data_IF_720054101488
#
_entry.id   IF_720054101488
#
_cell.length_a   1.000
_cell.length_b   1.000
_cell.length_c   1.000
_cell.angle_alpha   90.00
_cell.angle_beta   90.00
_cell.angle_gamma   90.00
#
_symmetry.space_group_name_H-M   'P 1'
#
loop_
_entity.id
_entity.type
_entity.pdbx_description
1 polymer ?
#
# COMPACT_ATOMS: atom_id res chain seq x y z
N UNK A 1 19.34 -73.86 -3.92
CA UNK A 1 19.45 -75.14 -3.08
C UNK A 1 18.61 -74.76 -2.18
N UNK A 2 17.58 -75.48 -1.78
CA UNK A 2 16.76 -76.28 -0.68
C UNK A 2 17.00 -74.84 0.84
N UNK A 3 16.32 -74.58 1.03
CA UNK A 3 15.19 -75.04 1.99
C UNK A 3 15.58 -75.23 3.17
N UNK A 4 14.34 -75.23 4.44
CA UNK A 4 13.08 -74.61 4.57
C UNK A 4 12.68 -73.97 5.93
N UNK A 5 11.48 -73.98 7.10
CA UNK A 5 10.69 -74.64 7.50
C UNK A 5 9.82 -73.61 7.81
N UNK A 6 8.26 -74.45 8.30
CA UNK A 6 7.24 -73.74 8.92
C UNK A 6 7.83 -73.32 11.05
N UNK A 7 6.58 -73.39 11.06
CA UNK A 7 5.26 -73.55 11.84
C UNK A 7 4.60 -72.92 12.97
N UNK A 8 3.15 -72.84 12.12
CA UNK A 8 1.84 -72.27 13.58
C UNK A 8 1.97 -71.15 14.58
N UNK A 9 0.34 -70.52 14.27
CA UNK A 9 -0.60 -70.20 14.74
C UNK A 9 -0.84 -70.18 16.12
N UNK A 10 -1.85 -69.52 17.04
CA UNK A 10 -3.02 -69.01 16.41
C UNK A 10 -3.92 -68.47 17.80
N UNK A 11 -4.70 -67.27 17.60
CA UNK A 11 -6.09 -67.12 18.60
C UNK A 11 -5.90 -66.64 20.12
N UNK A 12 -6.34 -65.82 20.73
CA UNK A 12 -7.98 -65.83 20.70
C UNK A 12 -8.16 -64.32 22.07
N UNK A 13 -9.31 -63.20 22.16
CA UNK A 13 -9.73 -62.54 22.73
C UNK A 13 -10.23 -62.67 24.44
N UNK A 14 -10.19 -61.72 25.33
CA UNK A 14 -11.29 -61.48 25.27
C UNK A 14 -11.50 -60.06 26.01
N UNK A 15 -12.96 -59.05 26.18
CA UNK A 15 -13.25 -58.26 26.75
C UNK A 15 -14.02 -59.17 28.09
N UNK A 16 -14.45 -57.83 29.23
CA UNK A 16 -15.51 -57.64 29.16
C UNK A 16 -15.71 -56.17 29.56
N UNK A 17 -16.82 -55.27 30.05
CA UNK A 17 -17.39 -54.16 30.75
C UNK A 17 -18.05 -54.02 32.02
N UNK A 18 -18.67 -52.93 32.91
CA UNK A 18 -19.05 -52.56 34.15
C UNK A 18 -18.46 -51.71 34.66
N UNK A 19 -18.78 -50.46 35.36
CA UNK A 19 -19.95 -50.00 35.23
C UNK A 19 -20.06 -48.53 35.46
N UNK A 20 -21.38 -47.97 35.54
CA UNK A 20 -22.00 -46.56 35.90
C UNK A 20 -22.66 -47.21 37.62
N UNK A 21 -23.66 -45.93 38.01
CA UNK A 21 -23.71 -44.52 38.11
C UNK A 21 -23.67 -43.49 39.12
N UNK A 22 -24.31 -42.12 39.25
CA UNK A 22 -24.93 -41.99 40.21
C UNK A 22 -24.48 -40.40 41.41
N UNK A 23 -24.81 -39.52 40.55
CA UNK A 23 -24.61 -38.26 41.46
C UNK A 23 -24.73 -37.37 42.55
N UNK A 24 -24.20 -36.13 42.50
CA UNK A 24 -24.51 -34.90 43.46
C UNK A 24 -23.88 -34.58 45.06
N UNK A 25 -23.02 -33.03 44.11
CA UNK A 25 -23.52 -32.15 45.45
C UNK A 25 -23.89 -30.85 44.21
N UNK A 26 -24.36 -29.78 44.43
CA UNK A 26 -24.65 -28.10 44.29
C UNK A 26 -24.26 -27.20 45.03
N UNK A 27 -23.93 -26.01 44.42
CA UNK A 27 -24.16 -24.56 44.70
C UNK A 27 -22.99 -23.71 45.61
N UNK A 28 -22.55 -23.13 44.44
CA UNK A 28 -21.70 -22.18 45.37
C UNK A 28 -20.90 -21.19 43.55
N UNK A 29 -22.22 -20.76 42.96
CA UNK A 29 -21.84 -19.74 41.64
C UNK A 29 -22.40 -18.90 41.79
N UNK A 30 -22.36 -17.98 42.42
CA UNK A 30 -23.21 -16.78 42.51
C UNK A 30 -22.25 -15.08 42.75
N UNK A 31 -23.14 -13.76 41.41
CA UNK A 31 -22.35 -12.74 41.64
C UNK A 31 -20.72 -12.61 41.86
N UNK A 32 -20.48 -12.58 40.69
CA UNK A 32 -19.25 -11.59 40.36
C UNK A 32 -18.92 -11.99 38.30
N UNK A 33 -19.99 -11.56 37.84
CA UNK A 33 -19.81 -10.93 36.18
C UNK A 33 -20.39 -9.73 35.45
N UNK A 34 -20.11 -8.76 36.24
CA UNK A 34 -20.65 -7.37 35.58
C UNK A 34 -20.14 -6.79 34.57
N UNK A 35 -20.91 -6.70 33.38
CA UNK A 35 -20.15 -6.47 31.68
C UNK A 35 -19.60 -5.71 31.93
N UNK A 36 -17.91 -5.38 31.91
CA UNK A 36 -17.54 -4.51 31.80
C UNK A 36 -17.07 -4.61 29.98
N UNK A 37 -18.47 -3.91 29.13
CA UNK A 37 -18.46 -3.95 28.03
C UNK A 37 -17.80 -2.72 27.29
N UNK A 38 -16.24 -3.10 27.55
CA UNK A 38 -15.49 -1.86 26.60
C UNK A 38 -16.28 -1.66 25.48
N UNK A 39 -16.19 -0.03 24.77
CA UNK A 39 -16.46 0.43 23.63
C UNK A 39 -15.64 -0.04 22.88
N UNK A 40 -16.15 -0.89 21.84
CA UNK A 40 -15.42 -1.21 20.74
C UNK A 40 -14.34 -0.08 19.83
N UNK A 41 -13.14 -0.17 19.85
CA UNK A 41 -12.44 0.81 19.31
C UNK A 41 -12.37 0.64 18.05
N UNK A 42 -13.42 1.60 17.27
CA UNK A 42 -13.75 1.87 16.33
C UNK A 42 -12.04 1.94 15.29
N UNK A 43 -11.28 1.38 14.52
CA UNK A 43 -9.95 1.90 14.35
C UNK A 43 -10.55 2.86 12.96
N UNK A 44 -9.81 3.83 12.01
CA UNK A 44 -10.23 4.33 11.38
C UNK A 44 -10.09 3.85 10.08
N UNK A 45 -11.44 4.08 9.25
CA UNK A 45 -11.73 3.82 7.47
C UNK A 45 -10.70 4.88 7.22
N UNK A 46 -9.26 4.19 6.53
CA UNK A 46 -8.33 5.63 6.05
C UNK A 46 -9.53 5.54 4.98
N UNK A 47 -9.40 7.32 4.50
CA UNK A 47 -10.13 8.12 3.67
C UNK A 47 -9.45 7.55 2.07
N UNK A 48 -10.31 7.53 1.20
CA UNK A 48 -9.81 7.87 -0.40
C UNK A 48 -7.91 8.96 -0.38
N UNK A 49 -7.31 8.90 -0.55
CA UNK A 49 -6.29 9.77 -1.51
C UNK A 49 -7.22 11.04 -1.76
N UNK A 50 -6.52 12.30 -1.37
CA UNK A 50 -6.85 13.84 -0.85
C UNK A 50 -7.22 14.05 -2.51
N UNK A 51 -6.68 13.90 -3.24
CA UNK A 51 -7.29 14.17 -4.89
C UNK A 51 -8.03 13.38 -5.12
N UNK A 52 -8.11 11.96 -5.17
CA UNK A 52 -9.26 11.35 -5.50
C UNK A 52 -10.73 11.38 -4.60
N UNK A 53 -10.82 12.46 -3.36
CA UNK A 53 -11.91 12.79 -2.96
C UNK A 53 -12.15 13.66 -3.80
N UNK A 54 -11.38 14.93 -3.78
CA UNK A 54 -11.39 16.22 -4.62
C UNK A 54 -12.24 15.99 -6.08
N UNK A 55 -11.64 15.23 -6.94
CA UNK A 55 -11.81 14.69 -8.12
C UNK A 55 -13.39 14.10 -7.79
N UNK A 56 -13.89 13.21 -7.13
CA UNK A 56 -15.37 12.93 -7.04
C UNK A 56 -16.62 13.57 -6.54
N UNK A 57 -15.84 14.75 -5.81
CA UNK A 57 -16.54 15.66 -5.16
C UNK A 57 -16.98 17.39 -6.52
N UNK A 58 -16.14 16.71 -7.35
CA UNK A 58 -16.16 17.59 -8.76
C UNK A 58 -16.62 17.29 -9.70
N UNK A 59 -16.70 15.67 -9.64
CA UNK A 59 -17.88 15.20 -10.99
C UNK A 59 -18.97 14.91 -11.26
N UNK A 60 -19.48 16.26 -10.47
CA UNK A 60 -21.02 16.67 -10.20
C UNK A 60 -21.08 18.12 -9.55
N UNK A 61 -19.93 18.94 -9.57
CA UNK A 61 -20.08 20.19 -9.08
C UNK A 61 -19.85 21.35 -9.76
N UNK A 62 -19.41 22.18 -9.21
CA UNK A 62 -19.28 23.78 -10.38
C UNK A 62 -18.43 23.64 -11.49
N UNK A 63 -18.75 24.63 -12.37
CA UNK A 63 -17.80 24.44 -14.02
C UNK A 63 -16.45 25.01 -13.71
N UNK A 64 -16.54 26.13 -13.40
CA UNK A 64 -15.27 26.93 -12.80
C UNK A 64 -13.96 25.74 -12.03
N UNK A 65 -14.81 25.21 -10.55
CA UNK A 65 -14.44 24.31 -10.09
C UNK A 65 -13.74 23.34 -10.57
N UNK A 66 -14.58 22.38 -11.78
CA UNK A 66 -13.87 21.49 -12.43
C UNK A 66 -12.50 22.11 -13.64
N UNK A 67 -12.68 23.64 -14.19
CA UNK A 67 -12.03 24.20 -14.97
C UNK A 67 -10.68 23.98 -13.96
N UNK A 68 -10.67 24.80 -13.20
CA UNK A 68 -9.59 25.14 -11.92
C UNK A 68 -8.70 23.89 -11.53
N UNK A 69 -9.68 22.97 -11.52
CA UNK A 69 -8.71 21.34 -10.93
C UNK A 69 -8.09 20.48 -11.66
N UNK A 70 -8.88 20.90 -13.40
CA UNK A 70 -8.23 20.41 -14.44
C UNK A 70 -7.13 21.13 -14.68
N UNK A 71 -7.12 22.48 -15.18
CA UNK A 71 -5.65 23.00 -14.89
C UNK A 71 -4.24 23.40 -14.05
N UNK A 72 -5.07 22.86 -12.78
CA UNK A 72 -4.06 22.54 -11.87
C UNK A 72 -3.44 21.44 -12.20
N UNK A 73 -4.26 20.22 -12.18
CA UNK A 73 -3.43 19.10 -12.16
C UNK A 73 -3.08 18.70 -13.90
N UNK A 74 -3.02 19.47 -15.37
CA UNK A 74 -2.18 19.67 -16.45
C UNK A 74 -1.05 20.06 -15.79
N UNK A 75 -0.93 21.17 -14.96
CA UNK A 75 0.47 22.00 -15.07
C UNK A 75 1.10 21.32 -14.24
N UNK A 76 0.70 20.29 -13.51
CA UNK A 76 1.22 19.46 -12.38
C UNK A 76 1.79 18.34 -12.93
N UNK A 77 0.90 17.84 -14.02
CA UNK A 77 1.68 16.74 -15.33
C UNK A 77 2.43 17.18 -16.09
N UNK A 78 2.58 18.59 -16.68
CA UNK A 78 3.04 19.15 -17.58
C UNK A 78 5.12 19.24 -16.95
N UNK A 79 4.82 19.53 -15.46
CA UNK A 79 5.82 20.16 -14.73
C UNK A 79 6.64 18.84 -14.52
N UNK A 80 6.15 17.86 -13.99
CA UNK A 80 6.70 16.47 -14.09
C UNK A 80 7.03 15.86 -15.26
N UNK A 81 6.57 15.99 -16.10
CA UNK A 81 7.13 14.93 -17.24
C UNK A 81 7.98 15.80 -17.76
N UNK A 82 8.10 17.31 -18.24
CA UNK A 82 9.65 18.35 -18.12
C UNK A 82 10.50 17.40 -17.48
N UNK A 83 10.52 17.69 -16.23
CA UNK A 83 11.31 17.13 -15.22
C UNK A 83 12.14 15.72 -15.45
N UNK A 84 11.38 14.81 -15.86
CA UNK A 84 12.11 13.48 -16.07
C UNK A 84 12.45 13.77 -17.32
N UNK A 85 11.86 14.67 -18.64
CA UNK A 85 12.27 14.57 -20.12
C UNK A 85 13.75 15.14 -19.62
N UNK A 86 14.09 16.32 -18.92
CA UNK A 86 15.24 16.65 -18.84
C UNK A 86 16.37 16.36 -17.94
N UNK A 87 15.63 14.99 -16.92
CA UNK A 87 16.58 14.53 -16.34
C UNK A 87 17.21 13.09 -17.02
N UNK A 88 16.55 12.71 -18.01
CA UNK A 88 16.45 11.53 -19.02
C UNK A 88 17.46 11.87 -20.00
N UNK A 89 18.07 12.96 -20.02
CA UNK A 89 19.06 13.60 -21.39
C UNK A 89 19.89 13.40 -20.55
N UNK A 90 20.34 12.96 -19.78
CA UNK A 90 21.93 13.21 -18.50
C UNK A 90 22.41 11.23 -18.64
N UNK A 91 21.00 10.50 -18.69
CA UNK A 91 21.52 9.32 -19.06
C UNK A 91 21.39 8.61 -20.57
N UNK A 92 23.41 7.86 -20.11
CA UNK A 92 23.57 7.12 -21.40
C UNK A 92 23.54 6.21 -21.39
N UNK A 93 22.63 5.44 -22.05
CA UNK A 93 22.82 4.10 -22.45
C UNK A 93 23.74 3.21 -23.27
N UNK A 94 24.61 2.30 -22.57
CA UNK A 94 25.58 1.60 -22.73
C UNK A 94 25.17 0.87 -23.93
N UNK A 95 24.11 -0.15 -24.50
CA UNK A 95 24.41 -1.03 -25.41
C UNK A 95 23.37 -0.33 -26.30
N UNK A 96 23.19 -0.58 -27.55
CA UNK A 96 21.99 0.00 -28.66
C UNK A 96 20.69 -0.28 -28.33
N UNK A 97 20.06 -1.73 -27.57
CA UNK A 97 19.01 -1.69 -27.08
C UNK A 97 18.38 -0.40 -26.30
N UNK A 98 19.36 -0.21 -24.95
CA UNK A 98 18.97 0.57 -24.42
C UNK A 98 19.01 1.95 -24.85
N UNK A 99 19.89 1.96 -26.07
CA UNK A 99 19.81 3.70 -26.77
C UNK A 99 18.39 3.75 -27.64
N UNK A 100 17.91 2.77 -28.21
CA UNK A 100 16.33 2.53 -28.97
C UNK A 100 15.31 2.17 -28.17
N UNK A 101 15.74 2.19 -26.79
CA UNK A 101 14.83 1.88 -25.86
C UNK A 101 14.34 3.12 -25.17
N UNK A 102 15.54 4.00 -24.36
CA UNK A 102 15.62 5.37 -24.06
C UNK A 102 15.38 6.14 -25.27
N UNK A 103 15.50 6.23 -26.63
CA UNK A 103 15.18 7.02 -27.45
C UNK A 103 13.33 6.71 -27.72
N UNK A 104 12.53 5.61 -27.74
CA UNK A 104 11.31 5.95 -27.55
C UNK A 104 10.51 6.51 -26.75
N UNK A 105 10.92 5.93 -25.36
CA UNK A 105 10.65 6.76 -23.93
C UNK A 105 10.32 8.28 -24.13
N UNK A 106 11.92 8.85 -24.54
CA UNK A 106 11.90 10.18 -24.70
C UNK A 106 10.83 10.70 -25.79
N UNK A 107 10.21 10.11 -26.84
CA UNK A 107 9.58 10.33 -27.89
C UNK A 107 8.27 10.12 -27.24
N UNK A 108 7.72 9.57 -26.84
CA UNK A 108 6.41 8.69 -26.21
C UNK A 108 6.13 10.20 -24.92
N UNK A 109 7.24 10.34 -24.02
CA UNK A 109 7.06 11.42 -23.14
C UNK A 109 7.04 12.70 -23.39
N UNK A 110 7.84 13.04 -24.65
CA UNK A 110 7.26 14.14 -25.04
C UNK A 110 5.89 14.43 -26.13
N UNK A 111 5.37 13.21 -26.83
CA UNK A 111 3.98 13.11 -27.31
C UNK A 111 2.68 13.75 -26.19
N UNK A 112 3.40 12.78 -24.67
CA UNK A 112 2.68 13.10 -23.81
C UNK A 112 2.62 14.47 -23.32
N UNK A 113 3.44 15.40 -23.21
CA UNK A 113 3.43 16.91 -23.29
C UNK A 113 2.53 17.53 -24.12
N UNK A 114 3.40 17.16 -25.48
CA UNK A 114 1.68 17.94 -26.17
C UNK A 114 0.54 17.56 -26.27
N UNK A 115 0.26 16.64 -25.54
CA UNK A 115 -0.98 16.28 -25.10
C UNK A 115 -2.02 17.26 -24.23
N UNK A 116 -0.96 17.64 -23.06
CA UNK A 116 -1.35 17.67 -21.63
C UNK A 116 -1.06 19.64 -22.32
N UNK A 117 -0.04 19.59 -23.59
CA UNK A 117 -0.39 21.50 -23.74
C UNK A 117 -1.26 21.63 -24.22
N UNK A 118 -2.11 20.48 -25.48
CA UNK A 118 -3.21 20.82 -26.52
C UNK A 118 -4.22 21.10 -25.38
N UNK A 119 -4.14 19.80 -24.37
CA UNK A 119 -5.50 20.09 -23.60
C UNK A 119 -6.12 21.23 -22.68
N UNK A 120 -4.68 21.88 -22.18
CA UNK A 120 -4.89 22.98 -21.66
C UNK A 120 -5.35 24.44 -22.62
N UNK A 121 -4.92 23.85 -23.86
CA UNK A 121 -5.14 24.76 -24.40
C UNK A 121 -6.68 24.87 -24.89
N UNK A 122 -7.24 23.93 -25.45
CA UNK A 122 -9.08 23.52 -25.33
C UNK A 122 -9.09 24.40 -23.89
N UNK A 123 -8.98 23.83 -22.78
CA UNK A 123 -9.61 24.52 -21.60
C UNK A 123 -9.54 25.89 -21.54
N UNK A 124 -8.46 26.07 -21.69
CA UNK A 124 -8.60 27.96 -21.68
C UNK A 124 -9.43 28.90 -23.37
N UNK A 125 -9.37 27.60 -24.09
CA UNK A 125 -10.30 27.99 -25.70
C UNK A 125 -11.68 28.01 -25.06
N UNK A 126 -12.22 27.72 -23.99
CA UNK A 126 -13.70 27.47 -23.06
C UNK A 126 -13.91 25.71 -23.39
N UNK A 127 -13.37 24.78 -23.46
CA UNK A 127 -13.53 23.36 -23.81
C UNK A 127 -14.33 22.45 -22.48
N UNK A 128 -15.43 22.26 -22.08
CA UNK A 128 -15.66 21.83 -20.90
C UNK A 128 -14.71 20.63 -20.27
N UNK A 129 -14.06 21.14 -18.73
CA UNK A 129 -13.78 20.31 -18.19
C UNK A 129 -14.69 18.94 -17.61
N UNK A 130 -14.46 17.43 -17.92
CA UNK A 130 -15.48 16.77 -16.97
C UNK A 130 -14.19 15.80 -16.06
N UNK A 131 -14.39 15.33 -14.58
CA UNK A 131 -13.77 15.32 -14.11
C UNK A 131 -14.37 13.75 -13.99
N UNK A 132 -13.85 12.78 -14.28
CA UNK A 132 -14.18 10.97 -13.61
C UNK A 132 -12.94 10.37 -12.63
N UNK A 133 -13.84 9.34 -12.07
CA UNK A 133 -12.95 8.57 -10.98
C UNK A 133 -13.67 7.56 -11.31
N UNK A 134 -12.24 6.37 -11.86
CA UNK A 134 -12.62 4.97 -11.80
C UNK A 134 -12.84 4.14 -10.19
N UNK A 135 -13.23 2.85 -11.03
CA UNK A 135 -13.19 2.00 -9.97
C UNK A 135 -11.94 1.31 -9.21
N UNK A 136 -10.75 2.14 -9.59
CA UNK A 136 -9.26 1.84 -9.17
C UNK A 136 -9.01 2.96 -8.33
N UNK A 137 -9.63 4.21 -8.28
CA UNK A 137 -9.09 5.74 -7.75
C UNK A 137 -8.84 6.17 -8.99
N UNK A 138 -8.07 6.01 -10.28
CA UNK A 138 -7.67 6.71 -10.94
C UNK A 138 -8.46 8.19 -11.63
N UNK A 139 -8.19 9.42 -11.56
CA UNK A 139 -8.44 9.94 -11.71
C UNK A 139 -8.05 10.40 -13.35
N UNK A 140 -9.33 10.43 -14.30
CA UNK A 140 -9.46 10.51 -15.87
C UNK A 140 -10.45 12.34 -15.90
N UNK A 141 -9.76 13.41 -16.88
CA UNK A 141 -9.94 14.54 -17.32
C UNK A 141 -10.61 13.83 -18.60
N UNK A 142 -11.74 14.64 -18.98
CA UNK A 142 -12.06 15.04 -20.27
C UNK A 142 -11.99 16.05 -20.84
N UNK A 143 -11.45 16.76 -21.64
CA UNK A 143 -11.68 18.32 -21.98
C UNK A 143 -11.99 18.39 -24.07
N UNK A 144 -13.09 18.62 -23.92
CA UNK A 144 -13.44 17.91 -25.24
C UNK A 144 -13.32 16.66 -25.43
N UNK A 145 -12.89 16.64 -26.87
CA UNK A 145 -12.92 15.03 -27.46
C UNK A 145 -11.49 14.09 -26.78
N UNK A 146 -10.50 15.15 -25.86
CA UNK A 146 -9.28 14.91 -25.36
C UNK A 146 -9.51 13.76 -23.69
N UNK A 147 -9.10 12.73 -23.79
CA UNK A 147 -8.75 12.11 -22.49
C UNK A 147 -7.69 11.89 -21.78
N UNK A 148 -7.43 12.74 -20.48
CA UNK A 148 -6.16 12.85 -20.21
C UNK A 148 -6.02 11.53 -19.18
N UNK A 149 -5.46 10.73 -18.69
CA UNK A 149 -4.98 10.31 -17.62
C UNK A 149 -4.57 11.26 -16.44
N UNK A 150 -4.32 11.29 -14.89
CA UNK A 150 -3.64 11.66 -14.05
C UNK A 150 -2.66 10.79 -13.25
N UNK A 151 -1.31 10.65 -14.24
CA UNK A 151 -0.12 9.16 -13.78
C UNK A 151 0.51 9.98 -14.00
N UNK A 152 1.61 9.50 -12.93
CA UNK A 152 3.09 9.96 -12.95
C UNK A 152 3.82 9.34 -14.18
N UNK A 153 4.97 9.89 -14.56
CA UNK A 153 6.13 9.19 -15.75
C UNK A 153 6.79 8.58 -14.92
N UNK A 154 7.00 8.20 -13.97
CA UNK A 154 7.33 6.71 -13.10
C UNK A 154 6.33 6.60 -11.83
N UNK A 155 6.00 5.51 -11.18
CA UNK A 155 5.23 5.38 -10.39
C UNK A 155 6.00 5.08 -8.77
N UNK A 156 7.30 5.62 -9.22
CA UNK A 156 7.96 6.07 -7.34
C UNK A 156 7.64 7.38 -7.49
N UNK A 157 6.99 8.48 -8.12
CA UNK A 157 6.40 9.74 -7.52
C UNK A 157 5.11 9.89 -7.97
N UNK A 158 4.36 8.68 -7.95
CA UNK A 158 2.90 9.07 -8.21
C UNK A 158 2.05 9.89 -6.87
N UNK A 159 3.38 9.89 -6.07
CA UNK A 159 2.79 10.13 -4.24
C UNK A 159 2.98 11.70 -4.58
N UNK A 160 4.07 12.15 -4.55
CA UNK A 160 4.61 13.58 -5.23
C UNK A 160 3.84 13.99 -5.94
N UNK A 161 3.24 14.04 -7.08
CA UNK A 161 2.45 14.54 -7.98
C UNK A 161 0.90 14.65 -7.57
N UNK A 162 0.60 13.26 -7.00
CA UNK A 162 -0.84 13.71 -6.22
C UNK A 162 -0.70 14.76 -5.31
N UNK A 163 0.18 14.70 -4.22
CA UNK A 163 0.55 16.33 -3.28
C UNK A 163 0.91 17.50 -4.25
N UNK A 164 1.37 17.48 -4.98
CA UNK A 164 1.50 18.67 -5.61
C UNK A 164 0.21 19.23 -6.59
N UNK A 165 -0.53 18.07 -7.09
CA UNK A 165 -2.03 18.41 -7.71
C UNK A 165 -2.33 19.45 -6.50
N UNK A 166 -2.93 18.10 -5.42
CA UNK A 166 -3.69 18.99 -4.39
C UNK A 166 -3.31 20.17 -4.09
N UNK A 167 -1.34 20.50 -3.47
CA UNK A 167 -1.24 21.51 -2.94
C UNK A 167 -1.80 22.85 -3.88
N UNK A 168 -1.67 22.70 -5.23
CA UNK A 168 -1.94 23.24 -6.33
C UNK A 168 -3.12 23.51 -6.88
N UNK A 169 -4.31 23.01 -6.41
CA UNK A 169 -5.68 23.36 -6.44
C UNK A 169 -5.97 24.26 -5.50
N UNK A 170 -6.02 23.51 -3.82
CA UNK A 170 -6.00 24.06 -2.93
C UNK A 170 -5.28 25.04 -2.40
N UNK A 171 -4.18 26.26 -3.41
CA UNK A 171 -3.73 27.35 -3.03
C UNK A 171 -4.63 28.32 -3.58
N UNK A 172 -5.74 27.82 -4.27
CA UNK A 172 -6.92 28.49 -5.29
C UNK A 172 -8.04 28.87 -4.99
N UNK A 173 -8.22 27.07 -4.64
CA UNK A 173 -9.66 26.59 -4.16
C UNK A 173 -10.26 26.14 -2.95
N UNK A 174 -11.25 26.55 -2.46
CA UNK A 174 -11.67 26.00 -1.19
C UNK A 174 -11.66 24.63 -0.66
N UNK A 175 -10.78 24.28 0.00
CA UNK A 175 -10.32 22.52 -0.25
C UNK A 175 -10.85 22.34 1.71
N UNK A 176 -11.38 23.24 2.47
CA UNK A 176 -11.94 22.79 3.99
C UNK A 176 -13.05 21.57 4.38
N UNK A 177 -14.11 21.97 3.20
CA UNK A 177 -15.06 20.61 3.13
C UNK A 177 -14.61 19.33 2.90
N UNK A 178 -13.20 19.10 1.94
CA UNK A 178 -12.66 18.06 1.97
C UNK A 178 -11.63 17.55 3.06
N UNK A 179 -11.34 18.75 3.75
CA UNK A 179 -10.13 18.03 5.47
C UNK A 179 -11.56 17.94 6.56
N UNK A 180 -12.64 18.86 6.46
CA UNK A 180 -13.47 18.41 7.69
C UNK A 180 -14.48 16.90 7.26
N UNK A 181 -14.65 17.03 5.99
CA UNK A 181 -15.06 15.40 5.83
C UNK A 181 -14.66 14.12 6.51
N UNK A 182 -13.84 14.07 6.95
CA UNK A 182 -13.38 13.16 8.00
C UNK A 182 -12.16 13.14 8.52
N UNK A 183 -11.82 13.27 9.95
CA UNK A 183 -10.68 13.72 10.79
C UNK A 183 -9.01 14.39 9.98
N UNK A 184 -9.09 15.23 9.74
CA UNK A 184 -8.26 16.28 9.28
C UNK A 184 -7.55 16.71 10.62
N UNK A 185 -6.85 15.40 11.41
CA UNK A 185 -5.85 15.29 11.59
C UNK A 185 -5.45 15.66 10.59
N UNK A 186 -4.06 16.67 10.52
CA UNK A 186 -3.52 16.99 9.24
C UNK A 186 -2.13 15.66 9.26
N UNK A 187 -2.39 15.13 7.95
CA UNK A 187 -1.49 14.00 7.29
C UNK A 187 -0.54 15.13 7.09
N UNK A 188 0.37 15.24 8.00
CA UNK A 188 1.59 15.10 8.46
C UNK A 188 2.23 13.41 7.89
N UNK A 189 3.30 13.72 7.37
CA UNK A 189 4.07 12.15 7.04
C UNK A 189 4.15 11.40 8.30
N UNK A 190 3.69 10.43 8.31
CA UNK A 190 3.87 9.63 9.51
C UNK A 190 5.23 9.86 10.63
N UNK A 191 4.55 10.20 11.99
CA UNK A 191 4.95 11.38 12.54
C UNK A 191 6.60 11.29 12.42
N UNK A 192 7.78 12.06 12.68
CA UNK A 192 9.16 11.91 12.35
C UNK A 192 9.80 10.97 13.24
N UNK A 193 9.96 9.52 12.54
CA UNK A 193 10.40 8.53 13.73
C UNK A 193 11.77 9.13 14.56
N UNK A 194 11.45 7.86 15.77
CA UNK A 194 12.62 8.01 16.47
C UNK A 194 13.81 7.20 16.00
N UNK A 195 15.14 7.19 16.18
CA UNK A 195 16.50 6.56 16.32
C UNK A 195 16.54 5.74 17.69
N UNK A 196 15.83 4.94 17.88
CA UNK A 196 16.29 3.75 18.78
C UNK A 196 17.35 2.52 18.97
N UNK A 197 18.37 3.19 19.98
CA UNK A 197 19.86 3.12 19.92
C UNK A 197 20.13 2.06 20.72
N UNK A 198 19.77 1.32 21.30
CA UNK A 198 20.27 0.35 22.48
C UNK A 198 22.05 -0.52 22.22
N UNK A 199 22.57 -0.88 23.08
CA UNK A 199 24.00 -1.10 23.09
C UNK A 199 23.96 -2.39 23.00
N UNK A 200 23.31 -3.15 23.03
CA UNK A 200 22.93 -5.10 22.66
C UNK A 200 21.69 -5.29 21.82
N UNK A 201 21.71 -4.33 21.08
CA UNK A 201 20.65 -4.47 19.79
C UNK A 201 20.85 -3.91 18.45
N UNK A 202 20.29 -4.31 17.65
CA UNK A 202 20.17 -3.82 16.04
C UNK A 202 19.84 -2.43 16.24
N UNK A 203 20.57 -1.35 15.64
CA UNK A 203 20.09 0.11 15.44
C UNK A 203 18.46 0.44 14.88
N UNK A 204 17.78 1.05 15.13
CA UNK A 204 16.17 0.90 14.33
C UNK A 204 16.04 1.92 14.43
N UNK A 205 15.12 2.27 13.82
CA UNK A 205 14.17 3.90 13.15
C UNK A 205 12.53 3.11 13.47
N UNK A 206 12.13 3.65 14.27
CA UNK A 206 10.92 3.75 14.43
C UNK A 206 9.46 4.76 14.69
N UNK A 207 8.52 4.52 13.55
CA UNK A 207 7.79 5.52 12.99
C UNK A 207 6.43 5.42 13.37
N UNK A 208 6.25 6.32 14.84
CA UNK A 208 5.30 6.59 15.52
C UNK A 208 5.09 4.82 16.66
N UNK A 209 3.75 4.23 16.43
CA UNK A 209 3.32 3.02 16.75
C UNK A 209 3.18 2.04 16.01
N UNK A 210 3.43 2.51 14.33
CA UNK A 210 3.03 1.52 12.98
C UNK A 210 3.89 1.07 12.54
N UNK A 211 5.50 1.09 12.37
CA UNK A 211 6.55 0.56 11.92
C UNK A 211 7.43 0.80 12.54
N UNK A 212 8.70 -0.21 12.52
CA UNK A 212 9.87 -0.12 12.97
C UNK A 212 10.31 -0.94 12.38
N UNK A 213 11.79 -0.22 11.77
CA UNK A 213 12.97 -1.24 10.82
C UNK A 213 14.08 -0.81 11.65
N UNK A 214 15.12 -2.57 11.53
CA UNK A 214 15.86 -2.59 12.41
C UNK A 214 17.11 -2.74 11.30
N UNK A 215 18.17 -1.88 11.31
CA UNK A 215 19.50 -2.16 10.51
C UNK A 215 20.59 -2.64 10.94
N UNK A 216 21.41 -3.01 10.22
CA UNK A 216 22.44 -3.67 9.93
C UNK A 216 23.59 -2.69 10.88
N UNK A 217 23.68 -1.55 10.64
CA UNK A 217 24.44 -0.62 11.16
C UNK A 217 23.82 0.99 10.86
N UNK A 218 24.49 1.83 11.28
CA UNK A 218 24.06 3.19 11.48
C UNK A 218 24.61 4.36 9.88
N UNK A 219 25.50 2.99 9.56
CA UNK A 219 26.05 3.91 7.66
C UNK A 219 25.04 4.32 7.08
N UNK A 220 24.74 5.47 6.15
CA UNK A 220 24.32 5.95 5.34
C UNK A 220 22.44 6.53 6.58
N UNK A 221 22.32 6.44 7.56
CA UNK A 221 21.73 7.05 8.49
C UNK A 221 20.48 7.53 7.73
N UNK A 222 20.68 9.10 7.44
CA UNK A 222 19.87 9.63 6.79
C UNK A 222 18.92 8.65 5.90
N UNK A 223 19.63 7.93 4.55
CA UNK A 223 18.83 6.92 4.12
C UNK A 223 18.65 6.07 4.34
N UNK A 224 18.67 5.73 5.71
CA UNK A 224 18.33 4.23 6.46
C UNK A 224 16.99 4.78 7.13
N UNK A 225 16.94 6.19 7.43
CA UNK A 225 15.36 7.03 7.67
C UNK A 225 13.96 6.89 6.65
N UNK A 226 14.78 7.45 5.56
CA UNK A 226 13.65 8.08 4.36
C UNK A 226 13.13 6.64 4.15
N UNK A 227 13.93 5.82 3.75
CA UNK A 227 13.68 4.63 3.33
C UNK A 227 12.85 3.39 3.92
N UNK A 228 12.75 4.35 5.91
CA UNK A 228 11.79 3.66 6.71
C UNK A 228 10.41 4.30 6.47
N UNK A 229 10.31 5.39 6.68
CA UNK A 229 9.08 6.29 6.60
C UNK A 229 8.17 6.16 4.86
N UNK A 230 9.37 6.18 3.62
CA UNK A 230 8.46 5.62 2.71
C UNK A 230 7.54 4.06 3.01
N UNK A 231 8.36 3.45 3.53
CA UNK A 231 7.89 2.04 3.82
C UNK A 231 6.65 1.84 4.73
N UNK A 232 6.92 3.07 5.87
CA UNK A 232 5.56 3.21 6.80
C UNK A 232 4.37 3.56 6.46
N UNK A 233 4.37 4.41 5.36
CA UNK A 233 3.34 4.90 4.04
C UNK A 233 3.12 3.75 3.29
N UNK A 234 3.87 2.92 2.61
CA UNK A 234 3.63 1.56 1.65
C UNK A 234 2.84 0.16 3.08
N UNK A 235 3.30 0.62 4.26
CA UNK A 235 2.66 -0.19 5.09
C UNK A 235 1.15 -0.18 5.30
N UNK A 236 0.77 1.26 5.50
CA UNK A 236 -0.22 1.95 5.60
C UNK A 236 -1.29 1.43 4.47
N UNK A 237 -0.63 2.16 3.71
CA UNK A 237 -1.61 1.86 1.91
C UNK A 237 -2.04 0.08 2.09
N UNK A 238 -1.38 -0.99 2.31
CA UNK A 238 -1.34 -1.73 2.89
C UNK A 238 -2.35 -2.28 3.42
N UNK A 239 -2.27 -1.63 4.80
CA UNK A 239 -3.12 -2.36 5.05
C UNK A 239 -4.95 -2.31 5.16
N UNK A 240 -4.18 -0.69 4.47
CA UNK A 240 -6.23 -0.11 3.80
C UNK A 240 -6.47 -0.86 3.27
N UNK A 241 -5.80 -1.09 1.93
CA UNK A 241 -6.11 -1.98 1.04
C UNK A 241 -6.33 -3.25 1.34
N UNK A 242 -5.72 -3.80 2.06
CA UNK A 242 -6.21 -5.16 2.46
C UNK A 242 -7.79 -5.02 3.56
N UNK A 243 -7.97 -4.11 4.20
CA UNK A 243 -9.22 -3.95 5.58
C UNK A 243 -10.19 -3.51 4.61
N UNK A 244 -10.26 -2.56 3.02
CA UNK A 244 -11.23 -2.60 2.53
C UNK A 244 -11.76 -3.59 1.81
N UNK A 245 -10.93 -4.71 1.63
CA UNK A 245 -10.35 -6.28 0.94
C UNK A 245 -11.97 -7.39 2.04
N UNK A 246 -11.13 -7.44 3.02
CA UNK A 246 -11.37 -8.04 4.11
C UNK A 246 -12.76 -8.15 4.47
N UNK A 247 -14.06 -8.84 4.31
CA UNK A 247 -15.10 -8.73 4.95
C UNK A 247 -15.35 -9.98 6.17
N UNK A 248 -16.45 -9.91 6.86
CA UNK A 248 -16.61 -11.29 7.72
C UNK A 248 -17.27 -12.42 6.94
N UNK A 249 -17.70 -12.55 5.44
CA UNK A 249 -17.79 -13.47 4.86
C UNK A 249 -16.25 -13.82 3.32
N UNK A 250 -15.87 -13.16 3.78
CA UNK A 250 -14.30 -13.31 2.87
C UNK A 250 -12.69 -13.03 3.91
N UNK A 251 -12.35 -13.86 4.55
CA UNK A 251 -10.97 -13.65 5.40
C UNK A 251 -10.07 -13.62 4.61
N UNK A 252 -8.97 -12.88 4.94
CA UNK A 252 -7.58 -13.30 4.55
C UNK A 252 -7.02 -14.37 4.11
N UNK A 253 -6.66 -14.82 3.11
CA UNK A 253 -5.74 -15.73 3.42
C UNK A 253 -3.99 -14.98 3.94
N UNK A 254 -3.43 -14.56 4.28
CA UNK A 254 -1.88 -14.72 4.51
C UNK A 254 -0.82 -15.34 4.10
N UNK A 255 -1.34 -16.49 3.56
CA UNK A 255 -0.39 -17.73 3.03
C UNK A 255 -0.41 -17.33 1.75
N UNK A 256 -1.21 -16.68 1.00
CA UNK A 256 -1.15 -16.25 -0.23
C UNK A 256 -0.49 -14.92 -0.81
N UNK A 257 -0.68 -14.12 0.20
CA UNK A 257 0.28 -12.46 0.67
C UNK A 257 1.79 -12.91 0.06
N UNK A 258 1.56 -12.55 -1.29
CA UNK A 258 3.21 -12.88 -2.01
C UNK A 258 3.39 -11.36 -2.65
N UNK A 259 4.47 -11.17 -2.52
CA UNK A 259 5.09 -10.10 -3.34
C UNK A 259 6.10 -10.70 -4.84
N UNK A 260 5.10 -10.79 -6.17
CA UNK A 260 5.39 -10.82 -7.13
C UNK A 260 6.25 -9.71 -8.17
N UNK A 261 7.74 -9.72 -7.61
CA UNK A 261 8.59 -8.60 -8.50
C UNK A 261 8.57 -8.89 -9.90
N UNK A 262 7.82 -8.21 -10.74
CA UNK A 262 7.77 -8.26 -11.92
C UNK A 262 9.29 -7.69 -12.49
N UNK A 263 9.98 -8.32 -13.56
CA UNK A 263 11.31 -7.82 -14.15
C UNK A 263 10.59 -6.79 -15.02
N UNK A 264 9.80 -5.74 -15.11
CA UNK A 264 9.50 -4.52 -15.80
C UNK A 264 8.49 -3.55 -14.54
N UNK A 265 8.44 -4.01 -13.18
CA UNK A 265 7.67 -2.99 -12.29
C UNK A 265 7.94 -3.57 -11.40
N UNK A 266 7.89 -2.62 -9.90
CA UNK A 266 7.99 -2.69 -8.67
C UNK A 266 6.34 -2.74 -7.88
N UNK A 267 5.55 -3.12 -9.07
CA UNK A 267 3.92 -3.33 -8.31
C UNK A 267 4.35 -4.81 -6.92
N UNK A 268 3.71 -4.99 -6.25
CA UNK A 268 3.00 -5.72 -5.13
C UNK A 268 1.90 -5.95 -5.71
N UNK A 269 1.49 -7.26 -6.28
CA UNK A 269 0.63 -8.15 -6.57
C UNK A 269 0.36 -8.67 -6.15
N UNK A 270 -0.98 -8.29 -4.76
CA UNK A 270 -1.43 -8.93 -3.99
C UNK A 270 -2.59 -10.11 -4.44
N UNK A 271 -2.99 -11.14 -3.63
CA UNK A 271 -3.94 -11.99 -4.21
C UNK A 271 -4.87 -12.63 -2.89
N UNK A 272 -6.23 -11.93 -2.78
CA UNK A 272 -6.96 -12.73 -2.20
C UNK A 272 -7.43 -14.00 -2.53
N UNK A 273 -8.66 -14.95 -1.82
CA UNK A 273 -8.62 -16.14 -1.48
C UNK A 273 -9.84 -17.02 -2.11
N UNK A 274 -10.51 -16.32 -1.40
CA UNK A 274 -12.48 -16.40 -1.70
C UNK A 274 -12.51 -16.79 -3.28
N UNK A 275 -12.65 -15.89 -4.03
CA UNK A 275 -12.70 -15.16 -5.34
C UNK A 275 -11.52 -15.56 -6.46
N UNK A 276 -10.17 -15.29 -5.84
CA UNK A 276 -9.03 -14.99 -6.56
C UNK A 276 -8.80 -13.43 -7.15
N UNK A 277 -9.89 -12.57 -6.49
CA UNK A 277 -9.17 -10.93 -6.97
C UNK A 277 -7.83 -10.93 -6.72
N UNK A 278 -7.42 -10.39 -7.47
CA UNK A 278 -6.04 -9.83 -7.26
C UNK A 278 -5.82 -8.32 -7.45
N UNK A 279 -5.52 -8.27 -6.08
CA UNK A 279 -5.39 -6.57 -5.54
C UNK A 279 -3.89 -5.80 -5.86
N UNK A 280 -3.94 -5.54 -6.88
CA UNK A 280 -2.15 -4.50 -7.49
C UNK A 280 -2.37 -3.09 -6.50
N UNK A 281 -0.94 -3.35 -5.80
CA UNK A 281 -0.34 -2.47 -5.38
C UNK A 281 0.51 -1.67 -5.81
N UNK A 282 1.29 -0.49 -5.60
CA UNK A 282 2.55 -0.63 -5.84
C UNK A 282 3.48 -0.03 -4.60
N UNK A 283 4.22 -1.23 -4.06
CA UNK A 283 4.91 -0.49 -2.82
C UNK A 283 6.08 -0.78 -2.94
N UNK A 284 6.90 0.04 -3.80
CA UNK A 284 8.62 0.36 -3.95
C UNK A 284 9.62 -0.23 -2.92
N UNK A 285 9.31 0.46 -1.76
CA UNK A 285 10.14 -0.16 -0.32
C UNK A 285 9.90 -1.90 0.01
N UNK A 286 8.63 -2.18 0.03
CA UNK A 286 8.22 -3.59 0.29
C UNK A 286 8.79 -4.49 -0.72
N UNK A 287 8.59 -4.37 -1.68
CA UNK A 287 9.20 -5.20 -2.64
C UNK A 287 9.92 -5.53 -2.93
N UNK A 288 11.34 -4.87 -2.19
CA UNK A 288 12.44 -5.18 -1.59
C UNK A 288 12.79 -6.12 -0.97
N UNK A 289 12.14 -5.88 -0.25
CA UNK A 289 12.02 -7.17 0.60
C UNK A 289 11.97 -8.47 0.37
N UNK A 290 13.42 -9.18 0.68
CA UNK A 290 13.40 -10.91 0.45
C UNK A 290 11.99 -11.50 0.63
N UNK A 291 12.42 -12.84 0.48
CA UNK A 291 11.41 -13.97 0.30
C UNK A 291 10.94 -13.94 1.88
N UNK A 292 11.86 -14.27 2.72
CA UNK A 292 11.44 -14.22 4.02
C UNK A 292 11.64 -12.96 5.06
N UNK A 293 11.88 -11.90 4.46
CA UNK A 293 11.62 -10.79 5.29
C UNK A 293 10.25 -10.27 5.16
N UNK A 294 9.71 -10.39 3.93
CA UNK A 294 8.53 -10.19 3.40
C UNK A 294 7.19 -11.22 4.70
N UNK A 295 7.67 -12.56 4.32
CA UNK A 295 6.76 -13.57 5.19
C UNK A 295 6.56 -12.97 6.52
N UNK A 296 7.85 -12.82 7.51
CA UNK A 296 7.88 -12.12 8.84
C UNK A 296 6.99 -10.27 9.10
N UNK A 297 7.16 -9.87 7.60
CA UNK A 297 6.62 -8.90 8.19
C UNK A 297 4.91 -9.03 7.55
N UNK A 298 4.61 -9.58 6.63
CA UNK A 298 2.97 -10.21 6.51
C UNK A 298 2.62 -10.80 7.70
N UNK A 299 3.27 -11.37 8.27
CA UNK A 299 3.13 -12.10 9.68
C UNK A 299 2.67 -10.85 10.53
N UNK A 300 3.36 -9.97 11.31
CA UNK A 300 3.34 -8.81 11.74
C UNK A 300 2.38 -7.89 11.34
N UNK A 301 2.03 -8.07 9.78
CA UNK A 301 0.57 -7.28 9.49
C UNK A 301 -0.74 -8.36 9.80
N UNK A 302 -0.74 -9.38 9.75
CA UNK A 302 -1.23 -10.64 10.52
C UNK A 302 -1.86 -10.34 12.08
N UNK A 303 -0.92 -9.99 12.76
CA UNK A 303 -1.01 -9.74 13.70
C UNK A 303 -1.84 -8.64 14.71
N UNK A 304 -1.58 -7.63 13.86
CA UNK A 304 -2.26 -6.51 14.16
C UNK A 304 -3.94 -6.46 13.34
N UNK A 305 -4.47 -7.62 12.95
CA UNK A 305 -5.96 -7.87 12.61
C UNK A 305 -6.15 -8.42 13.20
N UNK A 306 -5.56 -9.31 14.44
CA UNK A 306 -5.69 -9.38 15.47
C UNK A 306 -5.62 -9.08 16.68
N UNK A 307 -5.61 -8.03 16.66
CA UNK A 307 -5.98 -6.53 17.98
C UNK A 307 -4.41 -6.44 18.67
N UNK A 308 -3.42 -6.86 18.26
CA UNK A 308 -2.54 -6.93 19.03
C UNK A 308 -1.72 -5.75 18.71
N UNK A 309 -1.59 -4.95 19.79
CA UNK A 309 -1.32 -3.76 19.75
C UNK A 309 0.24 -3.45 19.71
N UNK A 310 1.10 -4.08 18.58
CA UNK A 310 2.17 -3.93 18.41
C UNK A 310 2.85 -3.58 17.46
N UNK A 311 3.84 -2.68 17.32
CA UNK A 311 4.04 -2.05 15.52
C UNK A 311 4.39 -3.29 14.94
N UNK A 312 4.32 -3.43 13.32
CA UNK A 312 4.82 -3.92 12.64
C UNK A 312 6.67 -4.22 12.82
N UNK A 313 6.85 -5.10 12.55
CA UNK A 313 8.33 -5.15 12.88
C UNK A 313 9.03 -5.33 11.28
N UNK A 314 10.09 -4.46 10.39
CA UNK A 314 11.16 -5.01 9.48
C UNK A 314 12.99 -5.92 9.86
N UNK A 315 12.70 -6.96 10.01
CA UNK A 315 14.16 -6.71 11.04
C UNK A 315 15.56 -6.91 10.11
N UNK A 316 15.55 -6.63 8.57
CA UNK A 316 16.17 -6.54 7.51
C UNK A 316 16.22 -5.13 6.76
N UNK A 317 15.72 -4.25 7.52
CA UNK A 317 16.00 -2.76 7.04
C UNK A 317 16.93 -2.35 6.07
N UNK A 318 17.81 -2.59 5.77
CA UNK A 318 18.70 -2.19 4.83
C UNK A 318 18.69 -3.40 3.33
N UNK A 319 17.63 -4.18 3.47
CA UNK A 319 16.93 -3.87 2.18
C UNK A 319 15.75 -3.11 1.55
N UNK A 320 15.24 -2.19 2.16
CA UNK A 320 14.68 -0.88 1.79
C UNK A 320 15.32 0.17 0.93
N UNK A 321 16.39 0.01 1.69
CA UNK A 321 17.55 1.21 0.68
C UNK A 321 18.03 1.18 -0.88
N UNK A 322 18.48 1.99 -1.11
CA UNK A 322 18.69 1.62 -2.79
C UNK A 322 19.87 1.32 -2.66
N UNK A 323 20.71 0.28 -3.46
CA UNK A 323 22.20 0.05 -3.31
C UNK A 323 22.80 -0.08 -4.86
N UNK A 324 21.70 1.05 -5.61
CA UNK A 324 22.33 1.39 -7.04
C UNK A 324 22.85 3.06 -7.15
N UNK A 325 22.63 3.82 -6.17
CA UNK A 325 23.42 5.04 -6.03
C UNK A 325 24.95 5.11 -5.71
#
# INVERSE_FOLDING_TARGET
MIETNRNKRAATMPMPSITKPIYALCAAIGTLLMLSRAPAATLPVASPPPLTRIAKSLAGGDELQRFDFADALLEVLQESYREELAASTRERASTEDRRRKLARWRGATADMLERFASARLQLGEGAEARVHVDSQGQVLLFIGDQAVAFSAPRPDVEHDLEQRAVTRYCAYSDCTAIADSGDVATVAGPPPGEWRLFGHRRPAYQVGEYLRCSFDDLVGRAAKQLACEDAADETARLIDALRRTSSASDPIDWQRISTQRSVVSTDVTLRSSADGRTLRLVLPRLARLDRDAWQAFVGHVAALFEQRRTPVLIERGDQLIDRRR
#
